data_IF_858393621799
#
_entry.id   IF_858393621799
#
_cell.length_a   1.000
_cell.length_b   1.000
_cell.length_c   1.000
_cell.angle_alpha   90.00
_cell.angle_beta   90.00
_cell.angle_gamma   90.00
#
_symmetry.space_group_name_H-M   'P 1'
#
loop_
_entity.id
_entity.type
_entity.pdbx_description
1 polymer ?
#
# COMPACT_ATOMS: atom_id res chain seq x y z
N UNK A 1 -36.62 -2.48 6.57
CA UNK A 1 -36.66 -2.77 7.82
C UNK A 1 -35.41 -3.63 7.93
N UNK A 2 -34.83 -3.05 9.28
CA UNK A 2 -33.77 -3.52 10.02
C UNK A 2 -33.90 -4.86 10.82
N UNK A 3 -33.87 -5.71 10.93
CA UNK A 3 -33.88 -6.61 12.30
C UNK A 3 -32.77 -6.44 13.41
N UNK A 4 -33.30 -5.89 14.33
CA UNK A 4 -32.71 -5.98 15.59
C UNK A 4 -32.79 -7.49 15.85
N UNK A 5 -31.24 -7.86 15.66
CA UNK A 5 -30.48 -9.12 16.45
C UNK A 5 -29.35 -9.22 16.57
N UNK A 6 -29.42 -8.93 17.77
CA UNK A 6 -28.12 -9.86 18.92
C UNK A 6 -26.75 -9.27 18.31
N UNK A 7 -26.39 -8.11 19.34
CA UNK A 7 -25.71 -8.00 20.21
C UNK A 7 -25.57 -8.90 21.24
N UNK A 8 -24.84 -10.08 21.14
CA UNK A 8 -24.90 -10.90 22.80
C UNK A 8 -23.70 -12.43 22.62
N UNK A 9 -22.62 -11.83 21.53
CA UNK A 9 -21.26 -12.93 22.00
C UNK A 9 -20.12 -11.91 21.54
N UNK A 10 -20.26 -11.18 22.38
CA UNK A 10 -18.92 -10.48 22.71
C UNK A 10 -17.97 -10.03 24.25
N UNK A 11 -18.23 -11.49 24.53
CA UNK A 11 -17.66 -11.91 25.97
C UNK A 11 -17.07 -13.15 25.77
N UNK A 12 -15.70 -13.45 26.10
CA UNK A 12 -15.41 -14.12 26.29
C UNK A 12 -14.52 -15.60 25.52
N UNK A 13 -13.41 -14.32 24.55
CA UNK A 13 -12.04 -14.64 24.22
C UNK A 13 -11.52 -13.74 24.11
N UNK A 14 -11.10 -12.95 25.22
CA UNK A 14 -9.96 -12.03 25.19
C UNK A 14 -9.28 -12.57 26.46
N UNK A 15 -8.25 -13.44 26.16
CA UNK A 15 -7.06 -13.17 26.90
C UNK A 15 -6.17 -14.75 25.19
N UNK A 16 -5.18 -14.07 24.81
CA UNK A 16 -3.91 -14.17 24.46
C UNK A 16 -3.68 -13.84 22.78
N UNK A 17 -3.92 -12.22 22.70
CA UNK A 17 -2.82 -11.82 22.03
C UNK A 17 -2.58 -10.30 22.04
N UNK A 18 -1.34 -10.43 22.63
CA UNK A 18 -0.84 -9.46 23.37
C UNK A 18 -1.20 -8.20 22.70
N UNK A 19 -1.29 -7.24 23.68
CA UNK A 19 -1.28 -5.85 23.52
C UNK A 19 0.05 -5.44 23.02
N UNK A 20 0.42 -4.40 21.81
CA UNK A 20 1.60 -3.99 22.25
C UNK A 20 2.36 -3.68 20.50
N UNK A 21 1.38 -3.54 19.62
CA UNK A 21 2.33 -3.33 18.28
C UNK A 21 1.17 -3.55 17.12
N UNK A 22 -0.29 -2.64 17.43
CA UNK A 22 -0.68 -1.92 16.52
C UNK A 22 -1.32 -0.56 16.09
N UNK A 23 -1.13 0.55 16.97
CA UNK A 23 -1.67 1.59 17.00
C UNK A 23 -0.17 2.88 16.46
N UNK A 24 0.46 2.18 16.81
CA UNK A 24 1.99 2.77 15.68
C UNK A 24 1.52 3.32 14.53
N UNK A 25 0.78 2.43 13.37
CA UNK A 25 0.51 2.70 12.32
C UNK A 25 -0.28 3.67 11.15
N UNK A 26 -1.44 4.09 12.23
CA UNK A 26 -2.39 5.00 11.61
C UNK A 26 -1.95 6.58 12.00
N UNK A 27 -0.80 6.79 13.35
CA UNK A 27 -1.02 8.03 13.39
C UNK A 27 0.56 7.99 12.45
N UNK A 28 1.48 7.46 12.65
CA UNK A 28 2.47 7.38 11.41
C UNK A 28 1.75 7.99 10.29
N UNK A 29 1.33 7.18 9.46
CA UNK A 29 0.80 7.58 7.60
C UNK A 29 0.07 8.96 7.99
N UNK A 30 -0.40 9.24 8.61
CA UNK A 30 -1.30 10.94 8.97
C UNK A 30 -0.48 12.17 9.24
N UNK A 31 1.14 11.32 9.87
CA UNK A 31 2.02 12.64 9.78
C UNK A 31 3.40 12.90 8.53
N UNK A 32 2.67 11.78 8.02
CA UNK A 32 3.62 11.53 6.37
C UNK A 32 3.21 12.42 5.66
N UNK A 33 1.95 13.56 5.68
CA UNK A 33 0.86 14.40 5.14
C UNK A 33 1.94 15.28 4.21
N UNK A 34 3.13 15.73 4.62
CA UNK A 34 4.45 16.38 4.61
C UNK A 34 5.47 16.72 4.11
N UNK A 35 5.82 15.20 3.98
CA UNK A 35 7.29 14.65 4.19
C UNK A 35 7.09 13.87 3.20
N UNK A 36 8.06 14.63 2.10
CA UNK A 36 8.22 13.86 0.86
C UNK A 36 9.79 12.89 1.04
N UNK A 37 10.24 12.71 2.32
CA UNK A 37 11.45 12.10 2.02
C UNK A 37 11.71 10.91 3.50
N UNK A 38 10.38 10.46 3.94
CA UNK A 38 10.03 9.82 4.71
C UNK A 38 9.85 8.42 3.99
N UNK A 39 11.36 7.41 3.90
CA UNK A 39 11.54 6.30 3.64
C UNK A 39 11.74 4.86 4.69
N UNK A 40 11.03 4.28 4.07
CA UNK A 40 11.34 2.78 5.19
C UNK A 40 13.16 2.62 5.67
N UNK A 41 13.48 2.41 6.69
CA UNK A 41 14.68 2.11 7.12
C UNK A 41 15.42 1.33 6.13
N UNK A 42 16.90 1.54 6.08
CA UNK A 42 17.31 1.14 4.55
C UNK A 42 17.39 0.88 3.63
N UNK A 43 16.07 1.61 3.10
CA UNK A 43 15.86 1.99 1.79
C UNK A 43 15.22 3.78 1.47
N UNK A 44 15.68 3.59 0.37
CA UNK A 44 16.01 5.40 -0.08
C UNK A 44 14.14 5.88 -1.26
N UNK A 45 13.56 4.30 -1.76
CA UNK A 45 12.76 4.65 -2.61
C UNK A 45 11.38 4.04 -1.53
N UNK A 46 11.48 3.24 -0.69
CA UNK A 46 10.19 2.77 0.08
C UNK A 46 9.39 3.91 0.45
N UNK A 47 8.76 4.86 0.17
CA UNK A 47 8.03 5.34 0.91
C UNK A 47 7.41 6.31 -0.03
N UNK A 48 6.84 7.46 0.75
CA UNK A 48 5.85 8.80 0.38
C UNK A 48 7.26 9.81 -0.43
N UNK A 49 7.30 9.42 -1.88
CA UNK A 49 8.49 10.15 -2.96
C UNK A 49 9.56 9.11 -2.18
N UNK A 50 11.23 9.87 -2.59
CA UNK A 50 12.15 9.59 -2.34
C UNK A 50 13.30 10.02 -1.79
N UNK A 51 14.02 9.79 -1.47
CA UNK A 51 15.61 10.81 -0.51
C UNK A 51 16.71 9.88 -1.31
N UNK A 52 16.39 9.51 -2.36
CA UNK A 52 17.95 9.31 -2.99
C UNK A 52 17.97 10.81 -3.91
N UNK A 53 19.80 10.12 -3.79
CA UNK A 53 19.81 11.35 -4.38
C UNK A 53 20.08 11.53 -5.91
N UNK A 54 20.37 10.05 -6.74
CA UNK A 54 20.27 9.64 -7.77
C UNK A 54 19.34 8.67 -7.83
N UNK A 55 19.33 8.32 -9.69
CA UNK A 55 18.60 7.32 -9.58
C UNK A 55 19.35 5.56 -8.95
N UNK A 56 20.76 6.03 -9.15
CA UNK A 56 21.38 4.87 -8.73
C UNK A 56 21.67 4.83 -7.58
N UNK A 57 20.98 5.20 -6.62
CA UNK A 57 21.27 5.45 -5.20
C UNK A 57 20.18 5.13 -4.17
N UNK A 58 20.55 3.92 -3.67
CA UNK A 58 20.32 2.82 -2.98
C UNK A 58 20.77 2.71 -1.57
N UNK A 59 19.62 2.01 -0.59
CA UNK A 59 19.54 1.63 0.37
C UNK A 59 20.72 0.76 0.99
N UNK A 60 20.63 0.17 2.14
CA UNK A 60 21.68 -1.20 2.25
C UNK A 60 20.49 -2.10 1.99
N UNK A 61 19.34 -2.14 1.82
CA UNK A 61 18.19 -2.89 1.65
C UNK A 61 17.92 -2.85 0.06
N UNK A 62 19.30 -2.43 -0.54
CA UNK A 62 19.45 -2.65 -1.76
C UNK A 62 18.42 -2.96 -2.59
N UNK A 63 17.92 -4.51 -2.51
CA UNK A 63 17.03 -5.19 -3.41
C UNK A 63 15.44 -4.77 -3.13
N UNK A 64 15.37 -4.65 -2.32
CA UNK A 64 14.14 -4.14 -1.57
C UNK A 64 14.01 -2.62 -2.25
N UNK A 65 15.07 -2.12 -2.10
CA UNK A 65 14.90 -0.34 -2.49
C UNK A 65 14.56 -0.56 -3.88
N UNK A 66 15.49 -1.52 -5.04
CA UNK A 66 15.40 -1.44 -6.48
C UNK A 66 13.63 -1.32 -6.83
N UNK A 67 13.02 -2.55 -5.99
CA UNK A 67 11.80 -2.74 -6.08
C UNK A 67 10.89 -1.72 -5.95
N UNK A 68 11.28 -0.56 -5.03
CA UNK A 68 10.11 0.47 -4.40
C UNK A 68 10.81 1.62 -5.90
N UNK A 69 12.09 1.80 -6.15
CA UNK A 69 12.39 2.83 -6.95
C UNK A 69 12.06 2.67 -8.65
N UNK A 70 11.64 1.48 -9.47
CA UNK A 70 11.25 0.61 -9.85
C UNK A 70 9.22 1.00 -10.21
N UNK A 71 8.50 0.77 -9.18
CA UNK A 71 7.62 1.53 -8.97
C UNK A 71 7.02 2.41 -8.70
N UNK A 72 7.82 3.57 -8.65
CA UNK A 72 7.92 4.79 -8.05
C UNK A 72 7.93 5.16 -9.64
N UNK A 73 9.13 4.87 -10.32
CA UNK A 73 9.12 5.04 -12.04
C UNK A 73 7.82 4.83 -12.92
N UNK A 74 6.65 4.09 -12.59
CA UNK A 74 6.02 4.05 -13.02
C UNK A 74 5.20 4.89 -14.38
N UNK A 75 5.45 4.01 -15.53
CA UNK A 75 4.84 5.33 -16.77
C UNK A 75 3.72 5.93 -16.20
N UNK A 76 2.43 5.53 -16.02
CA UNK A 76 1.48 5.72 -15.85
C UNK A 76 0.82 5.45 -14.48
N UNK A 77 0.79 7.13 -13.56
CA UNK A 77 0.81 7.21 -12.33
C UNK A 77 -0.83 7.82 -12.17
N UNK A 78 -1.25 8.23 -11.18
CA UNK A 78 -2.08 9.63 -10.27
C UNK A 78 -1.79 9.84 -9.06
N UNK A 79 -1.18 11.23 -9.32
CA UNK A 79 -0.87 11.59 -8.10
C UNK A 79 -1.89 11.72 -6.57
N UNK A 80 -1.55 11.62 -5.69
CA UNK A 80 -2.54 11.67 -4.72
C UNK A 80 -3.38 12.75 -4.71
N UNK A 81 -4.97 12.74 -4.44
CA UNK A 81 -5.79 13.77 -4.65
C UNK A 81 -6.04 14.50 -5.88
N UNK A 82 -5.47 13.78 -6.92
CA UNK A 82 -5.23 14.37 -8.16
C UNK A 82 -6.49 13.74 -9.34
N UNK A 83 -6.56 14.32 -10.46
CA UNK A 83 -7.24 14.00 -11.98
C UNK A 83 -6.62 13.70 -12.85
N UNK A 84 -6.68 12.02 -13.39
CA UNK A 84 -6.11 11.62 -14.75
C UNK A 84 -6.92 10.83 -15.50
N UNK A 85 -7.01 10.98 -16.79
CA UNK A 85 -7.92 9.97 -17.73
C UNK A 85 -9.29 10.05 -17.30
N UNK A 86 -10.27 10.89 -16.50
CA UNK A 86 -11.16 11.00 -15.82
C UNK A 86 -11.59 10.26 -14.82
N UNK A 87 -10.60 9.50 -14.09
CA UNK A 87 -10.12 9.08 -13.00
C UNK A 87 -9.73 10.22 -11.53
N UNK A 88 -10.19 10.50 -10.62
CA UNK A 88 -9.95 10.93 -9.46
C UNK A 88 -9.24 9.97 -8.75
N UNK A 89 -8.14 9.66 -7.91
CA UNK A 89 -7.55 9.98 -6.95
C UNK A 89 -8.05 10.25 -5.33
N UNK A 90 -8.83 9.83 -4.77
CA UNK A 90 -9.25 10.35 -3.25
C UNK A 90 -8.11 10.00 -2.45
N UNK A 91 -7.04 9.38 -2.94
CA UNK A 91 -6.20 8.74 -1.17
C UNK A 91 -4.92 10.03 -1.33
N UNK A 92 -4.15 9.82 -0.55
CA UNK A 92 -3.12 10.72 -0.52
C UNK A 92 -1.99 10.20 -1.24
N UNK A 93 -1.96 8.66 -1.58
CA UNK A 93 -1.06 8.01 -1.60
C UNK A 93 -0.99 8.41 -3.96
N UNK A 94 -0.05 8.40 -4.06
CA UNK A 94 0.15 7.83 -5.84
C UNK A 94 -0.21 6.46 -6.11
N UNK A 95 -1.68 6.22 -7.08
CA UNK A 95 -2.06 5.00 -8.07
C UNK A 95 -1.08 4.77 -8.83
N UNK A 96 -0.62 3.61 -9.26
CA UNK A 96 0.03 3.51 -10.27
C UNK A 96 -0.80 2.02 -11.53
N UNK A 97 -0.82 2.13 -12.53
CA UNK A 97 -0.93 1.64 -12.95
C UNK A 97 -0.63 -0.39 -12.97
N UNK A 98 -1.98 -0.96 -13.32
CA UNK A 98 -1.73 -2.09 -12.73
C UNK A 98 -0.67 -3.13 -12.97
N UNK A 99 -0.27 -3.04 -13.71
CA UNK A 99 0.92 -3.68 -14.49
C UNK A 99 2.14 -3.09 -13.25
N UNK A 100 2.51 -2.06 -12.94
CA UNK A 100 3.34 -1.84 -12.44
C UNK A 100 3.17 -1.81 -10.88
N UNK A 101 2.00 -2.05 -10.14
CA UNK A 101 1.83 -3.27 -9.21
C UNK A 101 1.99 -4.55 -9.12
N UNK A 102 1.76 -5.22 -10.31
CA UNK A 102 2.05 -6.54 -10.53
C UNK A 102 3.28 -6.93 -10.36
N UNK A 103 4.18 -6.11 -10.90
CA UNK A 103 5.59 -6.57 -11.39
C UNK A 103 6.05 -5.90 -10.07
N UNK A 104 5.90 -5.05 -8.86
CA UNK A 104 6.11 -4.68 -7.95
C UNK A 104 5.80 -5.52 -6.97
N UNK A 105 4.49 -6.35 -7.18
CA UNK A 105 4.48 -7.29 -6.04
C UNK A 105 5.39 -8.61 -6.20
N UNK A 106 5.25 -8.82 -7.29
CA UNK A 106 7.19 -10.22 -8.25
C UNK A 106 7.79 -9.57 -7.23
N UNK A 107 8.49 -8.43 -7.90
CA UNK A 107 9.41 -8.28 -7.38
C UNK A 107 9.67 -8.34 -5.89
N UNK A 108 8.77 -8.02 -4.85
CA UNK A 108 9.01 -8.09 -3.79
C UNK A 108 8.94 -9.14 -2.82
N UNK A 109 8.30 -10.08 -3.62
CA UNK A 109 8.25 -11.78 -3.50
C UNK A 109 9.18 -12.11 -3.92
N UNK A 110 10.21 -12.18 -5.20
CA UNK A 110 11.05 -12.35 -5.59
C UNK A 110 12.66 -12.42 -4.38
N UNK A 111 12.54 -11.39 -3.82
CA UNK A 111 13.27 -10.12 -3.10
C UNK A 111 13.97 -11.54 -1.94
N UNK A 112 12.48 -11.75 -1.68
CA UNK A 112 12.70 -13.03 -0.02
C UNK A 112 12.95 -12.26 0.69
N UNK A 113 13.31 -11.02 1.27
CA UNK A 113 13.85 -10.19 2.52
C UNK A 113 12.72 -10.00 3.49
N UNK A 114 13.47 -9.82 4.68
CA UNK A 114 11.82 -9.48 5.45
C UNK A 114 11.57 -7.96 4.86
N UNK A 115 12.26 -7.15 4.97
CA UNK A 115 11.95 -5.96 4.33
C UNK A 115 10.83 -5.72 3.08
N UNK A 116 11.28 -6.57 2.21
CA UNK A 116 10.50 -7.26 1.18
C UNK A 116 8.99 -7.45 1.39
N UNK A 117 8.88 -9.02 2.13
CA UNK A 117 8.06 -9.04 2.62
C UNK A 117 6.81 -7.98 3.24
N UNK A 118 7.76 -7.15 4.12
CA UNK A 118 6.74 -5.85 4.92
C UNK A 118 6.42 -5.17 4.13
N UNK A 119 6.53 -4.69 3.27
CA UNK A 119 6.50 -3.82 1.96
C UNK A 119 5.01 -4.36 1.24
N UNK A 120 5.28 -5.75 1.16
CA UNK A 120 4.32 -5.95 0.23
C UNK A 120 2.89 -6.28 1.22
N UNK A 121 2.69 -6.50 2.83
CA UNK A 121 2.16 -6.54 3.93
C UNK A 121 1.29 -4.90 3.93
N UNK A 122 2.48 -3.67 3.61
CA UNK A 122 1.96 -3.06 4.21
C UNK A 122 1.31 -1.85 2.59
N UNK A 123 1.56 -2.11 1.68
CA UNK A 123 1.02 -1.76 0.51
C UNK A 123 -0.01 -2.08 0.08
N UNK A 124 -0.09 -3.99 -0.37
CA UNK A 124 -1.40 -4.53 -0.72
C UNK A 124 -2.12 -5.00 0.43
N UNK A 125 -1.62 -5.56 1.67
CA UNK A 125 -2.82 -5.39 2.71
C UNK A 125 -3.76 -4.42 3.65
N UNK A 126 -2.40 -3.88 4.22
CA UNK A 126 -2.60 -2.62 5.09
C UNK A 126 -3.60 -1.34 4.59
N UNK A 127 -2.88 -1.02 3.45
CA UNK A 127 -3.06 0.59 2.87
C UNK A 127 -4.05 -0.26 1.36
N UNK A 128 -3.82 -1.24 1.09
CA UNK A 128 -4.73 -1.72 0.01
C UNK A 128 -4.88 -0.95 -1.09
N UNK A 129 -3.93 0.16 -1.86
CA UNK A 129 -3.55 0.81 -2.30
C UNK A 129 -4.21 0.11 -3.84
N UNK A 130 -4.90 0.80 -4.54
CA UNK A 130 -5.81 0.46 -5.91
C UNK A 130 -5.18 0.86 -7.08
N UNK A 131 -4.60 -0.05 -8.13
CA UNK A 131 -4.21 0.74 -9.93
C UNK A 131 -5.59 0.43 -10.38
N UNK A 132 -4.71 1.59 -11.22
CA UNK A 132 -5.82 1.26 -12.55
C UNK A 132 -5.55 1.14 -13.50
N UNK A 133 -6.45 0.69 -14.47
CA UNK A 133 -6.04 0.47 -16.02
C UNK A 133 -7.26 0.54 -17.21
N UNK A 134 -6.67 0.16 -18.28
CA UNK A 134 -7.90 0.34 -18.79
C UNK A 134 -8.57 -1.16 -19.22
N UNK A 135 -9.45 -1.23 -19.21
CA UNK A 135 -10.64 -2.28 -18.92
C UNK A 135 -11.90 -2.54 -19.69
N UNK A 136 -12.42 -3.62 -19.99
CA UNK A 136 -13.81 -3.51 -20.60
C UNK A 136 -14.39 -3.29 -19.33
N UNK A 137 -15.83 -2.54 -19.67
CA UNK A 137 -16.92 -1.90 -18.32
C UNK A 137 -16.96 -3.43 -17.38
N UNK A 138 -17.13 -2.99 -16.36
CA UNK A 138 -17.63 -4.05 -15.21
C UNK A 138 -19.21 -3.81 -15.32
N UNK A 139 -19.79 -5.01 -15.86
CA UNK A 139 -21.18 -5.41 -16.33
C UNK A 139 -22.03 -5.37 -14.78
N UNK A 140 -21.29 -6.48 -13.96
CA UNK A 140 -21.39 -7.12 -12.50
C UNK A 140 -20.19 -7.74 -11.66
N UNK A 141 -20.23 -7.30 -10.49
CA UNK A 141 -19.55 -8.52 -9.88
C UNK A 141 -20.49 -9.48 -9.35
N UNK A 142 -19.30 -10.84 -9.65
CA UNK A 142 -19.66 -12.22 -9.58
C UNK A 142 -19.00 -12.95 -8.19
N UNK A 143 -18.42 -12.09 -7.21
CA UNK A 143 -17.30 -12.50 -5.93
C UNK A 143 -16.90 -11.27 -5.69
N UNK A 144 -17.64 -10.87 -4.31
CA UNK A 144 -17.53 -10.35 -3.15
C UNK A 144 -16.26 -10.30 -2.09
N UNK A 145 -15.26 -9.52 -1.62
CA UNK A 145 -14.53 -10.02 -0.78
C UNK A 145 -14.00 -8.73 0.33
N UNK A 146 -14.66 -9.20 1.64
CA UNK A 146 -14.28 -8.30 2.22
C UNK A 146 -15.43 -8.50 3.55
N UNK A 147 -14.84 -8.15 4.76
CA UNK A 147 -16.45 -7.85 5.77
C UNK A 147 -17.58 -7.23 5.18
N UNK A 148 -18.54 -7.63 5.56
CA UNK A 148 -20.25 -6.64 4.98
C UNK A 148 -20.72 -6.31 6.05
#
# INVERSE_FOLDING_TARGET
MRPIVRCLVALLFIHQMGCGRFEVMKNTVYYLRGKRDITFPGTKWCGPGSRAANFSDLGDESETDKCCREHDHCPESISGYSWKHGLHNPTPYTRSHCYCDEAFRRCLEDVKSKVGNLMAEIYFNFLKVKCFKQDCPIVRCIKYSGLI
#
